data_IF_538502858715
#
_entry.id   IF_538502858715
#
_cell.length_a   1.000
_cell.length_b   1.000
_cell.length_c   1.000
_cell.angle_alpha   90.00
_cell.angle_beta   90.00
_cell.angle_gamma   90.00
#
_symmetry.space_group_name_H-M   'P 1'
#
loop_
_entity.id
_entity.type
_entity.pdbx_description
1 polymer ?
#
# COMPACT_ATOMS: atom_id res chain seq x y z
N UNK A 1 54.47 37.92 5.59
CA UNK A 1 54.29 36.89 4.94
C UNK A 1 54.80 36.00 5.57
N UNK A 2 54.48 34.44 6.39
CA UNK A 2 55.19 33.03 5.85
C UNK A 2 53.88 32.32 5.64
N UNK A 3 54.73 31.08 4.70
CA UNK A 3 53.33 29.92 4.16
C UNK A 3 52.64 29.23 5.37
N UNK A 4 51.55 28.89 5.14
CA UNK A 4 51.16 28.03 5.96
C UNK A 4 51.62 26.78 5.87
N UNK A 5 51.79 25.38 6.50
CA UNK A 5 52.51 24.45 6.72
C UNK A 5 51.42 23.10 6.09
N UNK A 6 51.73 22.10 5.38
CA UNK A 6 50.50 21.37 5.27
C UNK A 6 50.09 20.35 6.08
N UNK A 7 49.11 20.41 6.33
CA UNK A 7 48.04 19.74 7.42
C UNK A 7 48.05 18.06 6.72
N UNK A 8 49.03 17.06 7.44
CA UNK A 8 48.93 16.07 7.10
C UNK A 8 47.16 15.41 7.86
N UNK A 9 46.38 14.76 6.90
CA UNK A 9 45.19 13.79 7.18
C UNK A 9 46.18 12.80 8.12
N UNK A 10 45.32 12.78 9.23
CA UNK A 10 45.61 11.32 9.67
C UNK A 10 45.49 10.08 8.66
N UNK A 11 45.92 9.12 8.69
CA UNK A 11 45.81 7.77 8.07
C UNK A 11 44.46 7.18 8.30
N UNK A 12 43.63 6.73 7.38
CA UNK A 12 42.86 5.74 7.60
C UNK A 12 42.96 4.44 8.08
N UNK A 13 42.11 3.97 9.22
CA UNK A 13 42.03 2.28 9.18
C UNK A 13 41.85 1.96 7.98
N UNK A 14 42.92 0.96 7.46
CA UNK A 14 42.16 -0.02 5.97
C UNK A 14 41.19 -1.01 7.10
N UNK A 15 40.22 -1.31 6.05
CA UNK A 15 39.31 -2.25 6.83
C UNK A 15 38.99 -3.53 6.49
N UNK A 16 39.77 -4.52 7.89
CA UNK A 16 40.03 -5.88 7.03
C UNK A 16 39.02 -6.76 6.46
N UNK A 17 39.70 -7.06 5.19
CA UNK A 17 38.70 -8.22 4.46
C UNK A 17 37.92 -9.22 5.28
N UNK A 18 36.93 -8.98 5.79
CA UNK A 18 35.95 -9.93 6.11
C UNK A 18 35.27 -10.72 4.85
N UNK A 19 35.63 -12.06 4.63
CA UNK A 19 35.70 -12.52 3.68
C UNK A 19 34.17 -13.66 3.89
N UNK A 20 32.87 -13.23 3.11
CA UNK A 20 31.65 -13.77 2.96
C UNK A 20 30.58 -13.31 1.81
N UNK A 21 30.00 -14.23 1.23
CA UNK A 21 29.31 -13.62 0.19
C UNK A 21 27.77 -12.63 0.90
N UNK A 22 28.59 -11.41 1.19
CA UNK A 22 27.05 -10.79 1.48
C UNK A 22 25.93 -10.42 -0.09
N UNK A 23 24.71 -11.15 -0.06
CA UNK A 23 24.02 -10.56 -0.87
C UNK A 23 23.63 -9.50 -0.78
N UNK A 24 23.38 -8.45 -1.62
CA UNK A 24 22.95 -6.97 -1.53
C UNK A 24 21.50 -7.27 -1.53
N UNK A 25 20.63 -6.68 0.13
CA UNK A 25 19.25 -6.34 0.19
C UNK A 25 18.68 -5.63 1.45
N UNK A 26 17.47 -5.67 1.40
CA UNK A 26 16.82 -4.63 2.11
C UNK A 26 15.13 -4.72 2.55
N UNK A 27 14.23 -4.20 2.09
CA UNK A 27 13.58 -3.07 1.77
C UNK A 27 14.00 -1.21 1.97
N UNK A 28 13.08 -0.30 2.01
CA UNK A 28 12.11 0.06 1.12
C UNK A 28 11.81 -0.92 -0.27
N UNK A 29 10.22 -0.32 -0.90
CA UNK A 29 9.74 -0.42 -1.50
C UNK A 29 10.34 -0.99 -3.25
N UNK A 30 11.73 -0.47 -3.75
CA UNK A 30 12.54 -0.80 -4.10
C UNK A 30 13.89 -1.19 -4.40
N UNK A 31 13.52 -2.02 -3.08
CA UNK A 31 14.33 -3.43 -3.31
C UNK A 31 13.96 -4.39 -1.81
N UNK A 32 14.75 -5.86 -2.22
CA UNK A 32 14.15 -7.34 -2.03
C UNK A 32 14.45 -7.59 -0.39
N UNK A 33 13.39 -7.92 0.70
CA UNK A 33 13.19 -8.29 1.49
C UNK A 33 14.41 -9.55 2.35
N UNK A 34 14.05 -9.86 3.18
CA UNK A 34 15.18 -11.38 4.47
C UNK A 34 13.56 -12.32 4.66
N UNK A 35 14.00 -13.83 4.50
CA UNK A 35 13.21 -14.67 4.08
C UNK A 35 12.06 -14.57 5.62
N UNK A 36 11.12 -15.04 5.29
CA UNK A 36 10.01 -14.83 6.60
C UNK A 36 10.39 -15.92 7.82
N UNK A 37 10.63 -15.58 8.63
CA UNK A 37 11.02 -16.11 9.71
C UNK A 37 10.02 -16.58 10.43
N UNK A 38 10.29 -17.74 11.09
CA UNK A 38 9.43 -18.87 12.11
C UNK A 38 9.41 -17.99 13.34
N UNK A 39 9.92 -17.06 13.70
CA UNK A 39 9.77 -15.84 14.50
C UNK A 39 9.00 -14.86 14.04
N UNK A 40 9.10 -14.56 12.57
CA UNK A 40 7.94 -13.20 12.28
C UNK A 40 6.38 -13.98 12.54
N UNK A 41 6.38 -15.10 12.12
CA UNK A 41 5.14 -16.22 12.20
C UNK A 41 4.47 -15.63 13.12
N UNK A 42 4.98 -15.71 14.30
CA UNK A 42 5.27 -15.72 16.17
C UNK A 42 4.86 -14.36 16.46
N UNK A 43 5.04 -13.69 15.64
CA UNK A 43 5.02 -11.85 16.07
C UNK A 43 3.85 -11.30 15.32
N UNK A 44 3.19 -11.77 14.96
CA UNK A 44 1.89 -10.88 14.19
C UNK A 44 0.52 -11.86 14.79
N UNK A 45 -0.39 -10.93 14.63
CA UNK A 45 -1.68 -11.90 14.77
C UNK A 45 -2.59 -12.33 13.39
N UNK A 46 -1.95 -12.07 11.87
CA UNK A 46 -2.46 -12.61 10.92
C UNK A 46 -1.11 -13.07 9.57
N UNK A 47 -0.84 -14.42 10.10
CA UNK A 47 0.22 -14.95 9.59
C UNK A 47 -0.08 -15.32 8.36
N UNK A 48 -1.06 -15.51 8.02
CA UNK A 48 -1.73 -15.98 6.69
C UNK A 48 -1.19 -14.40 5.39
N UNK A 49 -1.30 -13.23 5.75
CA UNK A 49 -0.70 -12.35 5.13
C UNK A 49 0.77 -12.08 4.96
N UNK A 50 1.42 -12.82 5.51
CA UNK A 50 2.89 -12.72 5.64
C UNK A 50 3.53 -12.76 3.86
N UNK A 51 4.51 -11.75 3.32
CA UNK A 51 4.63 -11.87 2.32
C UNK A 51 5.37 -13.11 1.47
N UNK A 52 5.13 -13.60 0.41
CA UNK A 52 5.72 -14.49 -0.37
C UNK A 52 6.53 -14.45 -1.72
N UNK A 53 7.69 -14.77 -1.90
CA UNK A 53 8.11 -14.75 -3.28
C UNK A 53 8.11 -15.79 -4.06
N UNK A 54 7.17 -16.53 -4.11
CA UNK A 54 6.85 -18.11 -5.23
C UNK A 54 7.24 -17.13 -6.39
N UNK A 55 7.85 -18.17 -7.04
CA UNK A 55 8.09 -18.00 -8.29
C UNK A 55 7.01 -17.78 -9.58
N UNK A 56 6.68 -16.87 -9.85
CA UNK A 56 5.18 -16.36 -10.66
C UNK A 56 5.64 -15.97 -11.67
N UNK A 57 4.94 -16.04 -12.84
CA UNK A 57 4.59 -15.49 -14.41
C UNK A 57 3.57 -15.34 -14.66
N UNK A 58 3.51 -13.95 -15.60
CA UNK A 58 2.05 -13.24 -15.86
C UNK A 58 2.74 -13.27 -17.40
N UNK A 59 1.78 -13.61 -18.40
CA UNK A 59 1.81 -12.78 -19.88
C UNK A 59 1.54 -11.25 -19.88
N UNK A 60 2.06 -10.79 -20.78
CA UNK A 60 1.90 -9.03 -21.30
C UNK A 60 0.49 -8.74 -20.59
N UNK A 61 0.13 -7.85 -20.50
CA UNK A 61 -1.46 -7.40 -19.80
C UNK A 61 -1.51 -6.90 -21.03
N UNK A 62 -2.68 -7.63 -21.47
CA UNK A 62 -3.52 -6.83 -23.22
C UNK A 62 -4.37 -5.40 -22.48
N UNK A 63 -4.53 -4.96 -23.61
CA UNK A 63 -5.58 -3.90 -23.39
C UNK A 63 -7.16 -4.28 -23.30
N UNK A 64 -7.33 -3.42 -22.51
CA UNK A 64 -9.38 -4.33 -22.11
C UNK A 64 -10.05 -3.01 -21.39
N UNK A 65 -11.53 -3.63 -22.29
CA UNK A 65 -12.66 -2.86 -21.50
C UNK A 65 -12.93 -2.83 -20.23
N UNK A 66 -13.45 -1.46 -19.62
CA UNK A 66 -13.52 -1.53 -18.25
C UNK A 66 -14.85 -0.27 -17.42
N UNK A 67 -15.98 -1.29 -17.38
CA UNK A 67 -17.05 -0.67 -16.88
C UNK A 67 -17.33 -0.02 -15.33
N UNK A 68 -16.65 0.92 -15.59
CA UNK A 68 -16.50 1.52 -13.58
C UNK A 68 -18.22 0.99 -12.90
N UNK A 69 -17.97 0.54 -11.89
CA UNK A 69 -18.85 0.37 -10.74
C UNK A 69 -20.15 1.75 -10.99
N UNK A 70 -19.21 2.70 -10.76
CA UNK A 70 -19.47 3.91 -10.24
C UNK A 70 -20.76 4.64 -11.26
N UNK A 71 -20.49 4.35 -12.65
CA UNK A 71 -21.76 4.98 -13.53
C UNK A 71 -22.79 3.78 -13.76
N UNK A 72 -23.24 2.87 -12.80
CA UNK A 72 -24.38 1.87 -12.31
C UNK A 72 -25.64 2.53 -11.70
N UNK A 73 -24.66 3.75 -10.90
CA UNK A 73 -25.71 3.80 -9.75
C UNK A 73 -26.33 5.42 -10.57
N UNK A 74 -27.42 4.88 -10.40
CA UNK A 74 -28.80 5.85 -10.41
C UNK A 74 -29.16 6.66 -9.69
N UNK A 75 -29.01 6.30 -8.38
CA UNK A 75 -29.94 7.50 -6.86
C UNK A 75 -28.32 7.85 -6.74
N UNK A 76 -28.35 8.89 -6.40
CA UNK A 76 -27.30 9.72 -5.97
C UNK A 76 -27.64 10.15 -3.90
N UNK A 77 -28.32 9.54 -3.76
CA UNK A 77 -28.43 9.08 -1.91
C UNK A 77 -27.32 8.44 -1.88
N UNK A 78 -27.95 7.86 -2.39
CA UNK A 78 -26.68 6.40 -2.12
C UNK A 78 -27.34 5.49 -1.27
N UNK A 79 -28.13 4.82 -1.21
CA UNK A 79 -29.48 4.70 -0.21
C UNK A 79 -29.09 2.97 0.45
N UNK A 80 -27.97 2.35 -0.09
CA UNK A 80 -27.71 0.93 -0.52
C UNK A 80 -25.97 1.27 0.79
N UNK A 81 -25.93 2.13 0.56
CA UNK A 81 -24.55 2.06 1.41
C UNK A 81 -24.90 3.57 2.33
N UNK A 82 -25.56 4.29 2.30
CA UNK A 82 -25.91 5.70 2.90
C UNK A 82 -26.98 5.42 3.97
N UNK A 83 -27.09 4.65 4.69
CA UNK A 83 -28.21 3.98 5.75
C UNK A 83 -28.17 4.87 7.00
N UNK A 84 -29.44 5.11 7.88
CA UNK A 84 -29.72 5.88 8.84
C UNK A 84 -28.77 5.54 9.83
N UNK A 85 -27.81 5.03 9.73
CA UNK A 85 -26.73 4.77 11.23
C UNK A 85 -25.03 5.17 10.66
N UNK A 86 -25.02 5.54 9.11
CA UNK A 86 -24.13 5.55 9.05
C UNK A 86 -23.40 6.97 8.62
N UNK A 87 -22.08 7.63 9.55
CA UNK A 87 -21.58 8.99 9.42
C UNK A 87 -21.21 9.81 8.39
N UNK A 88 -20.94 10.27 7.78
CA UNK A 88 -20.08 10.96 7.00
C UNK A 88 -19.09 12.16 7.28
N UNK A 89 -18.17 12.43 7.50
CA UNK A 89 -17.38 12.99 8.48
C UNK A 89 -15.67 13.27 7.00
N UNK A 90 -16.11 15.13 7.19
CA UNK A 90 -15.00 15.09 5.88
C UNK A 90 -13.72 15.55 6.44
N UNK A 91 -12.57 14.56 5.93
CA UNK A 91 -11.10 15.23 6.25
C UNK A 91 -10.34 16.19 5.78
N UNK A 92 -11.09 16.44 4.57
CA UNK A 92 -10.62 18.25 3.84
C UNK A 92 -11.87 18.68 2.76
N UNK A 93 -12.00 19.64 2.67
CA UNK A 93 -13.35 20.25 1.68
C UNK A 93 -13.57 19.40 0.83
N UNK A 94 -12.68 19.21 -0.40
CA UNK A 94 -12.97 18.67 -1.54
C UNK A 94 -12.47 17.74 -1.74
N UNK A 95 -11.75 16.55 -1.29
CA UNK A 95 -11.28 15.37 -0.93
C UNK A 95 -11.27 14.60 0.47
N UNK A 96 -11.02 13.22 0.49
CA UNK A 96 -11.12 12.74 2.02
C UNK A 96 -11.97 12.61 3.10
N UNK A 97 -12.67 11.40 3.61
CA UNK A 97 -14.08 11.37 4.36
C UNK A 97 -13.61 9.88 5.12
N UNK A 98 -14.36 10.20 6.53
CA UNK A 98 -14.19 8.70 7.34
C UNK A 98 -15.68 8.76 7.11
N UNK A 99 -16.16 7.25 6.92
CA UNK A 99 -17.59 6.36 6.89
C UNK A 99 -17.73 5.53 8.16
N UNK A 100 -18.40 6.21 9.34
CA UNK A 100 -18.67 5.48 10.23
C UNK A 100 -19.64 4.35 9.92
N UNK A 101 -20.23 3.45 10.51
CA UNK A 101 -21.36 2.70 10.54
C UNK A 101 -21.34 1.75 9.14
N UNK A 102 -20.68 1.31 8.83
CA UNK A 102 -20.58 0.67 7.32
C UNK A 102 -19.75 -0.34 7.59
N UNK A 103 -19.87 -1.48 7.91
CA UNK A 103 -18.71 -2.91 7.31
C UNK A 103 -18.84 -3.45 5.53
N UNK A 104 -18.07 -3.11 5.24
CA UNK A 104 -17.81 -3.35 3.71
C UNK A 104 -18.34 -4.88 3.33
N UNK A 105 -17.98 -5.88 4.09
CA UNK A 105 -18.24 -7.59 3.85
C UNK A 105 -19.68 -7.48 3.39
N UNK A 106 -20.58 -6.66 4.40
CA UNK A 106 -21.53 -7.08 4.31
C UNK A 106 -22.48 -5.99 2.97
N UNK A 107 -21.89 -5.15 2.11
CA UNK A 107 -22.33 -4.40 1.12
C UNK A 107 -23.22 -5.77 -0.09
N UNK A 108 -24.18 -5.15 -0.05
CA UNK A 108 -24.38 -5.73 -1.54
C UNK A 108 -24.02 -4.91 -2.67
N UNK A 109 -24.43 -5.88 -3.68
CA UNK A 109 -23.54 -4.70 -5.00
C UNK A 109 -24.13 -3.88 -5.68
N UNK A 110 -25.30 -3.15 -5.75
CA UNK A 110 -25.77 -1.69 -5.30
C UNK A 110 -24.73 -1.13 -4.17
N UNK A 111 -24.79 -1.28 -3.22
CA UNK A 111 -23.83 -0.38 -2.30
C UNK A 111 -22.21 -0.85 -2.27
N UNK A 112 -21.77 -1.51 -3.19
CA UNK A 112 -19.87 -1.88 -3.62
C UNK A 112 -20.25 -0.74 -5.12
N UNK A 113 -21.31 -0.97 -5.57
CA UNK A 113 -21.77 0.34 -6.96
C UNK A 113 -21.73 1.91 -6.09
N UNK A 114 -22.35 2.32 -5.33
CA UNK A 114 -22.61 3.46 -4.47
C UNK A 114 -20.72 3.63 -3.90
N UNK A 115 -20.55 3.04 -3.81
CA UNK A 115 -19.50 2.63 -2.81
C UNK A 115 -18.19 3.26 -3.41
N UNK A 116 -18.26 2.78 -5.31
CA UNK A 116 -17.52 3.14 -6.22
C UNK A 116 -17.81 4.90 -6.45
N UNK A 117 -19.11 5.16 -6.62
CA UNK A 117 -19.63 6.21 -6.72
C UNK A 117 -19.28 7.62 -5.66
N UNK A 118 -19.16 7.07 -4.14
CA UNK A 118 -18.76 7.87 -3.07
C UNK A 118 -17.26 8.29 -3.81
N UNK A 119 -16.09 6.92 -3.66
CA UNK A 119 -14.69 7.16 -3.86
C UNK A 119 -14.77 8.31 -5.28
N UNK A 120 -15.34 7.93 -6.16
CA UNK A 120 -15.08 9.14 -7.56
C UNK A 120 -15.26 10.61 -6.90
N UNK A 121 -16.38 10.87 -6.40
CA UNK A 121 -17.03 11.88 -5.49
C UNK A 121 -15.69 12.20 -4.06
N UNK A 122 -15.51 11.76 -3.33
CA UNK A 122 -14.54 11.53 -2.47
C UNK A 122 -12.36 11.01 -2.66
N UNK A 123 -12.56 10.94 -3.65
CA UNK A 123 -10.81 10.46 -3.72
C UNK A 123 -10.46 9.68 -2.57
N UNK A 124 -10.83 9.63 -1.32
CA UNK A 124 -10.20 8.78 -0.33
C UNK A 124 -10.92 8.88 0.34
N UNK A 125 -11.54 7.14 0.88
CA UNK A 125 -12.27 6.88 1.85
C UNK A 125 -11.96 6.46 3.21
N UNK A 126 -11.94 6.32 3.96
CA UNK A 126 -11.62 5.70 5.52
C UNK A 126 -12.59 5.15 6.21
N UNK A 127 -12.49 3.73 6.25
CA UNK A 127 -13.67 3.12 7.02
C UNK A 127 -12.71 2.47 8.51
N UNK A 128 -13.51 2.56 9.64
CA UNK A 128 -12.79 2.21 10.75
C UNK A 128 -13.67 0.99 11.07
N UNK A 129 -13.24 0.53 11.76
CA UNK A 129 -13.73 -0.77 12.54
C UNK A 129 -14.17 -1.86 11.51
N UNK A 130 -13.28 -2.32 10.45
CA UNK A 130 -13.69 -3.52 9.42
C UNK A 130 -13.52 -4.82 9.83
N UNK A 131 -14.50 -5.74 10.20
CA UNK A 131 -14.63 -7.09 9.89
C UNK A 131 -14.05 -7.72 8.66
N UNK A 132 -13.96 -6.85 7.79
CA UNK A 132 -13.47 -7.41 6.07
C UNK A 132 -11.82 -7.95 6.52
N UNK A 133 -11.20 -7.22 7.79
CA UNK A 133 -10.04 -6.94 8.00
C UNK A 133 -9.74 -8.62 8.80
N UNK A 134 -10.19 -9.03 9.12
CA UNK A 134 -10.31 -10.25 10.60
C UNK A 134 -10.72 -11.21 9.78
N UNK A 135 -11.71 -11.27 8.11
CA UNK A 135 -12.00 -12.35 7.54
C UNK A 135 -10.82 -12.90 6.50
N UNK A 136 -10.00 -12.41 6.08
CA UNK A 136 -8.66 -13.31 5.78
C UNK A 136 -9.05 -12.84 4.26
N UNK A 137 -7.55 -13.25 3.27
CA UNK A 137 -7.06 -12.50 2.07
C UNK A 137 -8.48 -12.53 0.69
N UNK A 138 -8.48 -13.96 0.74
CA UNK A 138 -9.83 -14.27 0.07
C UNK A 138 -11.26 -13.65 -0.28
N UNK A 139 -11.74 -13.59 1.52
CA UNK A 139 -12.58 -12.33 1.46
C UNK A 139 -12.49 -10.43 0.58
N UNK A 140 -11.27 -10.68 0.69
CA UNK A 140 -10.63 -9.39 0.44
C UNK A 140 -10.38 -9.16 -0.68
N UNK A 141 -9.88 -10.07 -0.99
CA UNK A 141 -10.11 -10.10 -2.79
C UNK A 141 -11.24 -10.20 -3.84
N UNK A 142 -12.41 -11.22 -3.12
CA UNK A 142 -13.73 -11.40 -3.37
C UNK A 142 -14.40 -9.66 -3.90
N UNK A 143 -14.12 -9.45 -2.42
CA UNK A 143 -14.79 -8.40 -2.54
C UNK A 143 -13.91 -6.90 -3.00
N UNK A 144 -12.67 -7.07 -3.42
CA UNK A 144 -12.17 -6.09 -4.36
C UNK A 144 -12.69 -6.67 -6.12
N UNK A 145 -12.91 -7.83 -6.02
CA UNK A 145 -12.97 -8.17 -7.87
C UNK A 145 -14.53 -7.58 -7.98
N UNK A 146 -15.36 -7.02 -7.19
CA UNK A 146 -16.74 -5.90 -7.79
C UNK A 146 -15.93 -4.77 -8.58
N UNK A 147 -14.75 -4.38 -8.36
CA UNK A 147 -14.30 -3.36 -8.86
C UNK A 147 -13.34 -3.21 -9.94
N UNK A 148 -13.25 -4.42 -10.26
CA UNK A 148 -12.04 -4.72 -11.77
C UNK A 148 -11.80 -5.87 -11.89
N UNK A 149 -10.82 -6.14 -12.19
CA UNK A 149 -9.70 -7.23 -12.32
C UNK A 149 -8.74 -7.07 -11.70
N UNK A 150 -8.67 -7.86 -10.65
CA UNK A 150 -7.18 -7.31 -10.15
C UNK A 150 -5.66 -7.60 -10.93
N UNK A 151 -5.19 -6.09 -10.60
CA UNK A 151 -3.84 -6.00 -10.79
C UNK A 151 -2.73 -6.70 -10.20
N UNK A 152 -1.28 -7.43 -10.90
CA UNK A 152 -0.40 -8.05 -10.86
C UNK A 152 0.60 -7.43 -10.55
N UNK A 153 1.40 -6.84 -9.20
CA UNK A 153 2.53 -5.91 -9.53
C UNK A 153 3.94 -7.13 -9.24
N UNK A 154 4.88 -6.45 -9.73
CA UNK A 154 6.30 -7.60 -9.77
C UNK A 154 7.49 -7.05 -8.82
N UNK A 155 6.69 -5.97 -8.43
CA UNK A 155 7.55 -5.31 -7.42
C UNK A 155 7.54 -5.68 -6.03
N UNK A 156 6.34 -6.89 -5.06
CA UNK A 156 6.51 -6.86 -4.13
C UNK A 156 6.15 -8.42 -3.86
N UNK A 157 6.61 -9.11 -2.60
CA UNK A 157 5.89 -9.77 -2.07
C UNK A 157 4.31 -10.03 -2.04
N UNK A 158 4.03 -10.88 -2.23
CA UNK A 158 2.45 -11.39 -2.39
C UNK A 158 1.93 -12.45 -1.18
N UNK A 159 0.51 -12.51 -1.38
CA UNK A 159 -0.19 -13.25 0.08
C UNK A 159 -0.12 -14.63 -0.65
N UNK A 160 0.26 -15.76 -0.19
CA UNK A 160 0.35 -17.16 -0.58
C UNK A 160 -1.58 -17.79 -1.04
N UNK A 161 -0.91 -17.87 -2.41
CA UNK A 161 -2.30 -18.13 -3.46
C UNK A 161 -2.98 -16.90 -3.50
N UNK A 162 -2.88 -15.88 -3.38
CA UNK A 162 -3.80 -14.56 -3.60
C UNK A 162 -2.98 -13.42 -4.21
N UNK A 163 -2.23 -13.44 -5.56
CA UNK A 163 -1.25 -12.95 -6.21
C UNK A 163 -1.64 -11.44 -6.37
N UNK A 164 -2.69 -11.18 -6.35
CA UNK A 164 -2.99 -9.75 -6.61
C UNK A 164 -2.99 -9.03 -5.28
N UNK A 165 -2.32 -9.45 -4.09
CA UNK A 165 -2.06 -8.53 -2.77
C UNK A 165 -0.70 -7.86 -3.10
N UNK A 166 -0.47 -6.46 -2.91
CA UNK A 166 0.92 -5.68 -2.12
C UNK A 166 0.86 -6.08 -1.09
N UNK A 167 1.75 -6.35 -0.01
CA UNK A 167 2.04 -6.26 1.01
C UNK A 167 2.89 -5.35 2.10
N UNK A 168 2.85 -4.53 2.38
CA UNK A 168 3.69 -3.77 3.01
C UNK A 168 4.20 -4.13 4.52
N UNK A 169 5.08 -5.01 4.79
CA UNK A 169 5.64 -5.42 5.70
C UNK A 169 6.71 -5.05 5.82
N UNK A 170 7.14 -4.60 7.76
CA UNK A 170 8.15 -3.32 7.62
C UNK A 170 8.19 -4.24 9.33
N UNK A 171 9.23 -5.27 9.28
CA UNK A 171 9.54 -5.80 10.66
C UNK A 171 11.06 -6.26 10.47
N UNK A 172 12.01 -6.34 11.24
CA UNK A 172 13.00 -6.20 11.32
C UNK A 172 14.39 -5.33 10.82
N UNK A 173 13.69 -4.59 9.85
CA UNK A 173 14.17 -3.67 8.73
C UNK A 173 14.89 -2.28 8.99
N UNK A 174 15.68 -2.50 10.36
CA UNK A 174 16.55 -1.38 11.03
C UNK A 174 17.76 -1.15 10.06
N UNK A 175 18.63 -2.01 9.46
CA UNK A 175 19.40 -1.52 8.81
C UNK A 175 19.31 -0.84 7.74
N UNK A 176 18.34 -1.32 6.81
CA UNK A 176 18.03 -1.39 5.72
C UNK A 176 17.67 0.31 5.47
N UNK A 177 16.69 0.82 6.49
CA UNK A 177 16.33 1.55 6.70
C UNK A 177 17.02 2.92 6.85
N UNK A 178 18.60 2.27 7.72
CA UNK A 178 19.55 3.25 7.95
C UNK A 178 20.17 3.30 7.14
N UNK A 179 20.69 2.20 6.07
CA UNK A 179 21.20 2.22 4.91
C UNK A 179 20.09 3.14 3.56
N UNK A 180 19.28 2.89 3.66
CA UNK A 180 18.37 3.77 2.48
C UNK A 180 18.82 5.46 3.20
N UNK A 181 18.51 5.89 4.50
CA UNK A 181 18.50 7.41 4.48
C UNK A 181 20.45 7.78 4.17
N UNK A 182 21.23 7.00 4.27
CA UNK A 182 22.81 7.47 3.38
C UNK A 182 22.26 8.09 2.58
N UNK A 183 22.16 8.19 1.40
CA UNK A 183 21.45 8.59 0.62
C UNK A 183 19.79 9.76 0.13
N UNK A 184 19.55 9.78 1.22
CA UNK A 184 18.22 10.05 1.26
C UNK A 184 17.74 10.90 2.49
N UNK A 185 17.33 12.23 2.43
CA UNK A 185 16.77 12.98 3.27
C UNK A 185 15.06 12.48 4.54
N UNK A 186 14.19 11.11 3.30
CA UNK A 186 13.13 11.26 4.32
C UNK A 186 12.71 9.83 3.33
N UNK A 187 11.80 8.81 4.13
CA UNK A 187 11.66 7.52 3.61
C UNK A 187 9.99 7.81 2.72
N UNK A 188 9.83 9.51 2.90
CA UNK A 188 8.55 9.80 2.30
C UNK A 188 8.14 9.72 0.56
N UNK A 189 7.98 9.59 -0.29
CA UNK A 189 7.91 9.07 -1.12
C UNK A 189 6.50 9.45 -2.38
N UNK A 190 6.07 10.31 -3.00
CA UNK A 190 4.77 11.40 -3.47
C UNK A 190 5.06 10.14 -5.14
N UNK A 191 3.87 9.63 -4.61
CA UNK A 191 3.85 8.21 -6.42
C UNK A 191 2.35 8.37 -6.72
N UNK A 192 2.32 7.66 -7.81
CA UNK A 192 0.68 6.95 -8.06
C UNK A 192 1.02 5.59 -8.37
N UNK A 193 0.94 5.03 -8.31
CA UNK A 193 0.76 2.88 -7.84
C UNK A 193 0.22 3.02 -9.83
N UNK A 194 1.75 1.85 -9.78
CA UNK A 194 1.70 1.12 -10.91
C UNK A 194 1.53 1.96 -12.44
N UNK A 195 1.91 3.25 -12.35
CA UNK A 195 1.63 4.36 -13.14
C UNK A 195 2.68 4.79 -14.61
N UNK A 196 3.37 3.19 -14.82
CA UNK A 196 3.77 3.04 -15.92
C UNK A 196 2.89 1.82 -16.73
N UNK A 197 2.15 1.18 -15.98
CA UNK A 197 1.27 0.56 -16.71
C UNK A 197 0.12 1.16 -17.53
N UNK A 198 -0.32 0.36 -19.20
CA UNK A 198 -1.20 1.12 -20.06
C UNK A 198 -2.73 1.27 -19.21
N UNK A 199 -2.99 0.58 -18.43
CA UNK A 199 -3.89 0.64 -17.48
C UNK A 199 -3.62 0.86 -16.23
N UNK A 200 -3.40 1.95 -15.53
CA UNK A 200 -3.16 1.73 -13.93
C UNK A 200 -4.17 1.11 -13.44
N UNK A 201 -4.00 0.70 -11.76
CA UNK A 201 -5.20 0.36 -10.94
C UNK A 201 -5.79 1.78 -10.55
N UNK A 202 -7.07 1.08 -11.54
CA UNK A 202 -8.26 2.29 -10.70
C UNK A 202 -8.80 2.36 -9.53
N UNK A 203 -8.80 1.84 -8.62
CA UNK A 203 -9.46 1.12 -7.41
C UNK A 203 -8.58 0.60 -6.72
N UNK A 204 -7.61 1.22 -5.04
CA UNK A 204 -7.17 0.21 -4.60
C UNK A 204 -7.60 0.50 -2.62
N UNK A 205 -7.63 -0.90 -1.97
CA UNK A 205 -7.76 -1.08 -0.95
C UNK A 205 -6.40 -1.32 -0.22
N UNK A 206 -6.39 -0.14 0.96
CA UNK A 206 -4.94 -0.16 1.69
C UNK A 206 -6.20 -0.93 3.00
N UNK A 207 -5.70 -2.09 3.79
CA UNK A 207 -5.94 -2.63 4.74
C UNK A 207 -4.80 -2.64 5.84
N UNK A 208 -5.14 -1.83 7.68
CA UNK A 208 -4.48 -1.61 8.25
C UNK A 208 -4.56 -3.13 9.15
N UNK A 209 -3.51 -4.28 8.63
CA UNK A 209 -3.08 -4.98 9.85
C UNK A 209 -3.14 -4.94 11.16
N UNK A 210 -1.69 -4.81 11.07
CA UNK A 210 -1.04 -3.74 12.50
C UNK A 210 0.16 -3.19 12.12
N UNK A 211 0.28 -1.98 13.00
CA UNK A 211 1.38 -0.81 13.01
C UNK A 211 1.17 -0.85 14.33
N UNK A 212 1.96 0.74 14.85
CA UNK A 212 2.49 1.14 16.24
C UNK A 212 1.41 2.12 16.25
N UNK A 213 1.34 2.24 17.87
CA UNK A 213 0.37 3.84 18.20
C UNK A 213 0.81 4.78 18.09
N UNK A 214 1.88 5.27 17.22
CA UNK A 214 1.65 6.84 16.83
C UNK A 214 2.70 6.47 15.76
N UNK A 215 2.54 7.16 14.27
CA UNK A 215 2.71 7.06 13.69
C UNK A 215 2.82 6.29 12.28
N UNK A 216 3.41 6.45 11.01
CA UNK A 216 2.84 5.65 10.04
C UNK A 216 1.68 5.90 8.71
N UNK A 217 1.31 6.99 9.22
CA UNK A 217 0.19 8.17 8.99
C UNK A 217 0.43 7.67 7.10
N UNK A 218 -0.72 7.87 6.19
CA UNK A 218 -0.11 7.94 4.83
C UNK A 218 -1.41 9.14 4.15
N UNK A 219 -0.48 9.64 3.41
CA UNK A 219 -0.70 10.85 3.57
C UNK A 219 -1.32 11.04 1.55
N UNK A 220 -2.32 11.78 1.22
CA UNK A 220 -3.09 11.90 -0.08
C UNK A 220 -3.03 13.35 -1.17
N UNK A 221 -3.01 13.39 -1.72
CA UNK A 221 -2.82 14.29 -2.61
C UNK A 221 -3.90 14.57 -3.57
N UNK A 222 -4.99 15.45 -3.83
CA UNK A 222 -6.23 15.44 -5.01
C UNK A 222 -5.65 16.29 -6.45
N UNK A 223 -5.11 14.91 -7.14
CA UNK A 223 -4.12 15.54 -8.37
C UNK A 223 -5.10 16.47 -9.59
N UNK A 224 -6.49 16.28 -9.36
CA UNK A 224 -7.11 16.94 -10.06
C UNK A 224 -7.59 18.31 -9.68
N UNK A 225 -7.24 18.33 -8.51
CA UNK A 225 -7.46 19.86 -7.40
C UNK A 225 -6.18 20.71 -7.91
N UNK A 226 -4.79 19.90 -8.14
CA UNK A 226 -3.64 20.60 -8.32
C UNK A 226 -3.81 20.99 -9.58
N UNK A 227 -4.80 20.80 -10.35
CA UNK A 227 -4.56 21.49 -12.01
C UNK A 227 -5.18 22.74 -12.45
N UNK A 228 -6.33 22.80 -11.02
CA UNK A 228 -7.55 24.00 -11.33
C UNK A 228 -6.97 25.39 -10.55
#
# INVERSE_FOLDING_TARGET
MPSPMPISSPDKPQAAHANGSKQPISYDINIPYVDVSKESHSRTRYPEYLPTWDKMWFDPLPPFHYDDPALRVKDKSKPNLMTENVKLSHIQPRFGSVVDGVQLSQLSDAGKDELAQLVAERKVLAFPDQDLIDAGPESQEKFMRHFGKPNYQPVSGTVRGHPGFHIIHRDGNREEISRFLEQRTTTTLWHQDVSYEIQPPGYVMLGLLEGPDVGGDTVFAATDLAYQ
#
